data_IF_053643500961
#
_entry.id   IF_053643500961
#
_cell.length_a   1.000
_cell.length_b   1.000
_cell.length_c   1.000
_cell.angle_alpha   90.00
_cell.angle_beta   90.00
_cell.angle_gamma   90.00
#
_symmetry.space_group_name_H-M   'P 1'
#
loop_
_entity.id
_entity.type
_entity.pdbx_description
1 polymer ?
#
# COMPACT_ATOMS: atom_id res chain seq x y z
N UNK A 1 -19.18 -94.69 22.79
CA UNK A 1 -18.79 -94.57 21.71
C UNK A 1 -19.50 -94.14 20.54
N UNK A 2 -20.79 -94.22 20.98
CA UNK A 2 -21.48 -93.47 19.68
C UNK A 2 -21.78 -92.27 19.40
N UNK A 3 -21.68 -91.60 20.62
CA UNK A 3 -21.48 -89.65 20.97
C UNK A 3 -20.31 -89.31 20.59
N UNK A 4 -19.39 -90.14 20.82
CA UNK A 4 -17.88 -89.77 20.14
C UNK A 4 -18.29 -89.56 18.47
N UNK A 5 -18.34 -90.48 18.22
CA UNK A 5 -18.17 -90.46 16.68
C UNK A 5 -18.93 -89.83 16.10
N UNK A 6 -20.41 -89.38 16.70
CA UNK A 6 -21.13 -88.52 16.15
C UNK A 6 -19.97 -87.01 16.07
N UNK A 7 -19.87 -86.49 17.51
CA UNK A 7 -18.87 -84.97 17.51
C UNK A 7 -17.68 -85.13 16.73
N UNK A 8 -17.02 -86.08 16.17
CA UNK A 8 -15.95 -86.49 15.16
C UNK A 8 -16.52 -86.23 13.88
N UNK A 9 -17.74 -86.75 13.83
CA UNK A 9 -18.28 -86.34 11.78
C UNK A 9 -18.56 -84.85 12.28
N UNK A 10 -19.21 -84.28 12.99
CA UNK A 10 -19.54 -83.01 13.20
C UNK A 10 -18.89 -81.82 12.77
N UNK A 11 -17.51 -82.39 13.72
CA UNK A 11 -16.35 -81.53 13.86
C UNK A 11 -15.57 -81.51 12.40
N UNK A 12 -15.52 -82.08 11.79
CA UNK A 12 -14.63 -83.11 10.64
C UNK A 12 -15.95 -83.09 9.34
N UNK A 13 -16.83 -82.56 9.61
CA UNK A 13 -18.05 -81.82 8.52
C UNK A 13 -17.49 -81.38 7.15
N UNK A 14 -16.55 -80.44 6.93
CA UNK A 14 -15.85 -79.97 5.48
C UNK A 14 -14.99 -81.33 5.27
N UNK A 15 -14.23 -82.05 5.72
CA UNK A 15 -12.92 -82.67 5.38
C UNK A 15 -13.83 -84.37 4.66
N UNK A 16 -13.96 -84.40 3.27
CA UNK A 16 -14.21 -85.78 2.64
C UNK A 16 -13.60 -86.62 3.10
N UNK A 17 -12.36 -86.26 3.35
CA UNK A 17 -11.66 -87.76 3.08
C UNK A 17 -11.32 -88.48 5.30
N UNK A 18 -11.71 -87.46 5.76
CA UNK A 18 -11.79 -88.16 7.52
C UNK A 18 -13.76 -88.73 7.32
N UNK A 19 -14.64 -88.02 6.73
CA UNK A 19 -16.04 -88.52 6.39
C UNK A 19 -15.73 -89.89 6.12
N UNK A 20 -14.71 -90.37 5.02
CA UNK A 20 -14.79 -91.64 4.02
C UNK A 20 -13.96 -92.64 5.33
N UNK A 21 -13.14 -92.30 6.14
CA UNK A 21 -12.61 -93.08 7.38
C UNK A 21 -13.51 -92.89 8.64
N UNK A 22 -14.37 -92.19 8.44
CA UNK A 22 -15.41 -92.07 9.82
C UNK A 22 -16.06 -93.46 9.25
N UNK A 23 -16.75 -93.20 8.09
CA UNK A 23 -18.01 -94.48 7.82
C UNK A 23 -17.26 -95.66 7.27
N UNK A 24 -16.10 -96.06 6.95
CA UNK A 24 -15.46 -97.41 7.24
C UNK A 24 -14.94 -97.66 8.59
N UNK A 25 -15.17 -96.89 9.78
CA UNK A 25 -14.57 -97.14 11.20
C UNK A 25 -16.09 -97.48 11.76
N UNK A 26 -17.01 -97.04 11.43
CA UNK A 26 -18.65 -97.03 12.28
C UNK A 26 -19.10 -98.63 12.21
N UNK A 27 -18.88 -99.59 11.16
CA UNK A 27 -18.92 -100.78 11.09
C UNK A 27 -18.11 -101.50 11.84
N UNK A 28 -16.85 -101.56 11.66
CA UNK A 28 -15.76 -102.19 12.63
C UNK A 28 -15.76 -101.72 14.11
N UNK A 29 -15.97 -100.36 14.68
CA UNK A 29 -16.84 -100.54 15.78
C UNK A 29 -18.22 -100.85 16.33
N UNK A 30 -19.20 -101.12 15.51
CA UNK A 30 -20.06 -101.36 15.60
C UNK A 30 -20.51 -103.19 15.73
N UNK A 31 -19.07 -103.57 14.87
CA UNK A 31 -19.13 -104.77 15.39
C UNK A 31 -18.41 -105.31 16.72
N UNK A 32 -16.87 -104.48 17.00
CA UNK A 32 -15.88 -104.83 18.07
C UNK A 32 -17.42 -104.57 19.40
N UNK A 33 -18.03 -103.30 19.47
CA UNK A 33 -18.91 -102.90 20.37
C UNK A 33 -19.82 -104.52 20.41
N UNK A 34 -20.52 -105.16 19.42
CA UNK A 34 -21.86 -106.67 19.30
C UNK A 34 -20.62 -107.36 20.08
N UNK A 35 -19.43 -107.75 19.57
CA UNK A 35 -18.66 -108.84 20.12
C UNK A 35 -18.43 -108.60 21.97
N UNK A 36 -18.23 -107.47 22.35
CA UNK A 36 -17.97 -107.09 23.78
C UNK A 36 -19.19 -107.38 24.37
N UNK A 37 -20.53 -106.78 23.98
CA UNK A 37 -21.71 -107.12 25.07
C UNK A 37 -22.09 -108.29 24.45
N UNK A 38 -22.00 -109.50 23.67
CA UNK A 38 -22.33 -110.82 23.46
C UNK A 38 -21.04 -111.49 24.59
N UNK A 39 -19.81 -111.00 24.45
CA UNK A 39 -18.56 -111.77 25.62
C UNK A 39 -19.47 -111.55 27.47
N UNK A 40 -19.57 -110.36 27.31
CA UNK A 40 -20.12 -109.43 28.51
C UNK A 40 -20.98 -110.56 28.98
N UNK A 41 -22.34 -110.45 27.66
CA UNK A 41 -23.42 -111.56 28.51
C UNK A 41 -23.27 -113.13 28.67
N UNK A 42 -22.67 -113.45 27.58
CA UNK A 42 -22.10 -114.97 27.70
C UNK A 42 -21.35 -114.99 29.15
N UNK A 43 -20.19 -114.39 29.48
CA UNK A 43 -19.28 -114.54 30.65
C UNK A 43 -20.40 -114.48 32.19
N UNK A 44 -21.73 -113.55 32.26
CA UNK A 44 -22.23 -112.89 32.77
C UNK A 44 -23.02 -114.18 33.31
N UNK A 45 -23.88 -115.09 32.50
CA UNK A 45 -24.78 -116.00 32.71
C UNK A 45 -23.76 -117.41 32.77
N UNK A 46 -22.75 -117.02 33.30
CA UNK A 46 -21.72 -117.95 33.84
C UNK A 46 -21.37 -118.87 32.95
N UNK A 47 -21.52 -118.88 31.48
CA UNK A 47 -20.68 -119.64 30.33
C UNK A 47 -19.69 -119.24 29.70
N UNK A 48 -18.40 -119.52 30.29
CA UNK A 48 -17.29 -118.91 30.20
C UNK A 48 -16.34 -119.61 29.04
N UNK A 49 -16.96 -120.66 28.98
CA UNK A 49 -15.77 -121.50 27.58
C UNK A 49 -16.69 -120.87 26.43
N UNK A 50 -17.89 -120.84 26.43
CA UNK A 50 -18.80 -120.48 24.97
C UNK A 50 -18.42 -119.45 25.01
N UNK A 51 -18.26 -118.42 25.68
CA UNK A 51 -17.73 -117.09 25.45
C UNK A 51 -16.45 -117.13 24.67
N UNK A 52 -15.95 -117.68 24.89
CA UNK A 52 -13.97 -117.89 24.52
C UNK A 52 -14.00 -119.05 23.14
N UNK A 53 -15.38 -119.85 23.07
CA UNK A 53 -15.34 -120.67 21.69
C UNK A 53 -16.44 -119.95 20.79
N UNK A 54 -17.01 -118.93 21.26
CA UNK A 54 -17.95 -118.07 20.23
C UNK A 54 -17.02 -116.99 19.42
N UNK A 55 -16.21 -116.16 20.22
CA UNK A 55 -14.78 -115.28 19.74
C UNK A 55 -13.50 -116.02 19.54
N UNK A 56 -12.95 -116.97 18.52
CA UNK A 56 -11.65 -117.16 18.42
C UNK A 56 -11.07 -115.91 18.21
N UNK A 57 -10.16 -116.10 18.54
CA UNK A 57 -8.68 -114.89 18.37
C UNK A 57 -8.59 -114.26 17.07
N UNK A 58 -8.39 -115.35 16.33
CA UNK A 58 -7.93 -114.98 14.57
C UNK A 58 -9.46 -114.55 14.12
N UNK A 59 -10.54 -114.64 14.50
CA UNK A 59 -11.60 -113.80 13.77
C UNK A 59 -11.81 -111.98 14.45
N UNK A 60 -11.41 -112.25 15.46
CA UNK A 60 -11.33 -110.90 16.27
C UNK A 60 -10.02 -109.55 15.70
N UNK A 61 -9.08 -110.49 14.82
CA UNK A 61 -7.56 -109.74 14.32
C UNK A 61 -8.16 -109.15 13.61
N UNK A 62 -8.39 -109.38 12.71
CA UNK A 62 -9.06 -108.95 11.58
C UNK A 62 -10.05 -107.27 11.32
N UNK A 63 -10.64 -107.41 12.33
CA UNK A 63 -11.77 -105.90 12.31
C UNK A 63 -10.70 -105.17 13.47
N UNK A 64 -9.86 -105.72 14.09
CA UNK A 64 -9.42 -104.82 15.14
C UNK A 64 -7.91 -104.11 14.24
N UNK A 65 -7.32 -104.62 13.38
CA UNK A 65 -6.42 -104.50 12.59
C UNK A 65 -6.99 -103.43 11.55
N UNK A 66 -8.14 -103.55 11.57
CA UNK A 66 -8.96 -102.40 10.58
C UNK A 66 -9.57 -101.28 11.10
N UNK A 67 -9.84 -101.35 12.11
CA UNK A 67 -9.71 -100.00 12.61
C UNK A 67 -8.70 -99.30 13.11
N UNK A 68 -7.40 -99.95 13.82
CA UNK A 68 -5.81 -99.45 13.70
C UNK A 68 -6.09 -98.98 12.59
N UNK A 69 -5.66 -99.70 11.47
CA UNK A 69 -5.48 -98.86 9.75
C UNK A 69 -6.24 -97.39 9.53
N UNK A 70 -7.71 -97.82 9.96
CA UNK A 70 -8.12 -96.55 9.39
C UNK A 70 -7.52 -95.34 10.52
N UNK A 71 -7.54 -95.39 11.73
CA UNK A 71 -7.25 -95.08 12.49
C UNK A 71 -5.67 -93.86 12.52
N UNK A 72 -5.04 -95.02 12.09
CA UNK A 72 -3.36 -94.28 11.34
C UNK A 72 -3.72 -93.97 10.32
N UNK A 73 -4.64 -94.64 9.27
CA UNK A 73 -5.06 -93.00 8.39
C UNK A 73 -5.32 -91.66 8.65
N UNK A 74 -6.34 -91.83 9.84
CA UNK A 74 -7.05 -90.33 9.89
C UNK A 74 -5.80 -89.83 10.58
N UNK A 75 -5.10 -90.13 11.48
CA UNK A 75 -3.91 -89.70 12.25
C UNK A 75 -2.78 -89.26 11.07
N UNK A 76 -2.38 -89.96 10.25
CA UNK A 76 -1.85 -89.42 8.97
C UNK A 76 -2.05 -88.08 7.95
N UNK A 77 -3.55 -88.20 8.05
CA UNK A 77 -4.50 -87.24 7.28
C UNK A 77 -3.79 -85.94 8.00
N UNK A 78 -4.96 -86.12 8.89
CA UNK A 78 -4.59 -84.74 10.52
C UNK A 78 -3.44 -84.45 10.10
N UNK A 79 -2.11 -85.09 10.49
CA UNK A 79 -0.69 -84.48 10.52
C UNK A 79 -0.47 -83.88 8.95
N UNK A 80 -1.04 -84.48 7.98
CA UNK A 80 -0.66 -84.32 6.80
C UNK A 80 -1.04 -82.35 6.64
N UNK A 81 -3.08 -81.97 7.12
CA UNK A 81 -3.40 -80.70 6.98
C UNK A 81 -2.52 -79.71 7.91
N UNK A 82 -2.12 -80.54 9.09
CA UNK A 82 -1.70 -79.28 10.28
C UNK A 82 0.17 -78.68 9.43
N UNK A 83 0.61 -80.00 8.85
CA UNK A 83 1.64 -79.17 8.21
C UNK A 83 1.65 -77.81 7.13
N UNK A 84 0.61 -78.46 6.24
CA UNK A 84 0.46 -77.60 5.12
C UNK A 84 -0.33 -76.11 5.96
N UNK A 85 -0.69 -76.17 7.08
CA UNK A 85 -1.36 -74.85 7.07
C UNK A 85 -0.14 -74.27 8.02
N UNK A 86 0.34 -74.99 8.76
CA UNK A 86 1.45 -74.50 9.18
C UNK A 86 2.69 -73.55 8.27
N UNK A 87 2.80 -74.11 7.29
CA UNK A 87 3.14 -73.70 5.92
C UNK A 87 3.30 -72.58 5.22
N UNK A 88 1.69 -72.49 5.12
CA UNK A 88 1.12 -71.50 4.67
C UNK A 88 0.81 -70.51 5.67
N UNK A 89 0.51 -70.38 6.83
CA UNK A 89 0.72 -69.39 7.98
C UNK A 89 2.30 -68.63 7.87
N UNK A 90 2.94 -69.67 8.06
CA UNK A 90 4.45 -68.73 7.82
C UNK A 90 5.23 -68.44 6.89
N UNK A 91 4.57 -68.71 5.51
CA UNK A 91 4.04 -67.75 3.95
C UNK A 91 3.92 -66.82 4.51
N UNK A 92 2.57 -66.12 5.03
CA UNK A 92 1.71 -65.23 5.23
C UNK A 92 1.88 -64.30 6.04
N UNK A 93 3.24 -65.20 7.52
CA UNK A 93 3.77 -64.15 8.29
C UNK A 93 5.59 -63.41 7.30
N UNK A 94 5.98 -64.45 6.65
CA UNK A 94 7.05 -63.79 5.70
C UNK A 94 6.79 -62.96 4.74
N UNK A 95 5.55 -62.46 4.25
CA UNK A 95 5.31 -62.13 3.27
C UNK A 95 4.72 -60.35 4.19
N UNK A 96 3.59 -60.95 5.09
CA UNK A 96 3.64 -59.45 5.90
C UNK A 96 4.85 -58.80 6.55
N UNK A 97 5.87 -59.23 7.00
CA UNK A 97 7.49 -58.63 7.18
C UNK A 97 7.93 -58.27 6.12
N UNK A 98 8.08 -58.42 5.15
CA UNK A 98 8.86 -58.58 3.63
C UNK A 98 7.87 -56.89 3.36
N UNK A 99 6.89 -56.91 3.36
CA UNK A 99 5.93 -55.55 3.20
C UNK A 99 6.09 -54.71 4.38
N UNK A 100 5.90 -54.88 5.50
CA UNK A 100 6.16 -54.02 6.56
C UNK A 100 7.58 -53.26 6.61
N UNK A 101 8.70 -54.19 5.99
CA UNK A 101 10.13 -53.69 5.86
C UNK A 101 10.14 -52.93 4.98
N UNK A 102 9.29 -53.25 3.34
CA UNK A 102 9.21 -52.29 2.57
C UNK A 102 8.53 -50.99 2.97
N UNK A 103 7.74 -50.96 3.43
CA UNK A 103 6.85 -49.85 3.76
C UNK A 103 7.49 -48.77 4.77
N UNK A 104 8.80 -49.47 5.76
CA UNK A 104 9.23 -48.68 6.42
C UNK A 104 10.27 -48.09 5.90
N UNK A 105 10.88 -48.34 4.55
CA UNK A 105 11.99 -48.38 4.21
C UNK A 105 11.52 -47.01 3.38
N UNK A 106 10.54 -47.05 2.38
CA UNK A 106 10.06 -45.83 1.69
C UNK A 106 9.75 -45.00 2.87
N UNK A 107 9.10 -44.79 3.75
CA UNK A 107 8.42 -43.96 4.92
C UNK A 107 9.73 -43.49 5.07
N UNK A 108 11.20 -43.81 5.39
CA UNK A 108 12.61 -43.84 5.75
C UNK A 108 13.12 -43.05 4.66
N UNK A 109 12.80 -43.11 3.31
CA UNK A 109 13.53 -42.35 1.76
C UNK A 109 12.29 -41.48 2.10
N UNK A 110 11.49 -41.35 1.89
CA UNK A 110 10.29 -40.02 1.97
C UNK A 110 10.62 -39.14 2.90
N UNK A 111 10.77 -39.37 4.03
CA UNK A 111 11.47 -38.38 5.41
C UNK A 111 12.77 -37.84 5.16
N UNK A 112 13.60 -38.55 4.89
CA UNK A 112 15.25 -37.90 4.08
C UNK A 112 15.08 -37.04 3.20
N UNK A 113 13.92 -36.89 1.64
CA UNK A 113 13.66 -36.26 1.31
C UNK A 113 12.82 -34.98 1.25
N UNK A 114 11.84 -35.27 2.43
CA UNK A 114 11.96 -34.18 2.49
C UNK A 114 12.20 -33.10 3.85
N UNK A 115 13.21 -33.90 4.36
CA UNK A 115 14.06 -32.74 5.48
C UNK A 115 15.31 -32.63 4.32
N UNK A 116 16.08 -33.33 3.54
CA UNK A 116 16.24 -32.60 2.39
C UNK A 116 16.10 -31.10 1.86
N UNK A 117 14.66 -31.70 1.04
CA UNK A 117 14.11 -30.19 0.65
C UNK A 117 13.94 -29.06 1.62
N UNK A 118 13.33 -29.59 2.48
CA UNK A 118 13.14 -28.38 3.53
C UNK A 118 14.36 -27.62 4.53
N UNK A 119 15.44 -28.45 4.08
CA UNK A 119 16.64 -27.78 4.80
C UNK A 119 17.25 -26.73 3.27
N UNK A 120 17.33 -27.08 1.81
CA UNK A 120 17.61 -26.25 1.16
C UNK A 120 16.35 -25.09 0.83
N UNK A 121 15.25 -25.33 1.33
CA UNK A 121 13.91 -24.50 1.32
C UNK A 121 14.41 -23.11 2.30
N UNK A 122 14.66 -23.80 3.66
CA UNK A 122 15.10 -22.73 4.79
C UNK A 122 16.17 -22.38 4.27
N UNK A 123 17.42 -22.66 3.72
CA UNK A 123 18.50 -21.56 3.29
C UNK A 123 18.06 -20.96 2.33
N UNK A 124 17.67 -21.29 1.12
CA UNK A 124 17.29 -19.89 0.46
C UNK A 124 16.21 -19.14 0.64
N UNK A 125 15.11 -19.44 1.77
CA UNK A 125 14.01 -18.20 2.45
C UNK A 125 15.05 -17.26 3.45
N UNK A 126 16.01 -17.68 4.00
CA UNK A 126 17.06 -16.80 4.88
C UNK A 126 17.90 -16.22 4.16
N UNK A 127 18.37 -16.85 2.71
CA UNK A 127 19.76 -15.69 1.86
C UNK A 127 18.91 -14.92 1.46
N UNK A 128 17.09 -15.03 1.11
CA UNK A 128 16.55 -13.76 0.33
C UNK A 128 15.70 -13.12 1.49
N UNK A 129 15.54 -13.18 2.75
CA UNK A 129 15.58 -12.65 3.18
C UNK A 129 16.94 -11.76 4.19
N UNK A 130 17.75 -11.98 3.89
CA UNK A 130 19.49 -11.46 4.49
C UNK A 130 19.07 -10.23 3.23
N UNK A 131 19.45 -10.59 1.66
CA UNK A 131 19.53 -9.93 0.75
C UNK A 131 18.36 -8.55 0.68
N UNK A 132 17.09 -8.92 1.06
CA UNK A 132 16.00 -7.71 1.51
C UNK A 132 16.24 -6.81 2.68
N UNK A 133 16.74 -7.32 3.03
CA UNK A 133 16.99 -6.67 4.39
C UNK A 133 18.43 -5.70 3.97
N UNK A 134 19.35 -6.17 4.02
CA UNK A 134 20.63 -5.31 2.99
C UNK A 134 20.31 -4.50 1.73
N UNK A 135 19.20 -4.74 0.62
CA UNK A 135 18.98 -4.11 0.00
C UNK A 135 18.14 -2.95 0.57
N UNK A 136 17.44 -3.14 1.35
CA UNK A 136 16.34 -2.07 2.46
C UNK A 136 17.36 -0.59 2.98
N UNK A 137 17.91 -1.42 3.71
CA UNK A 137 19.16 -0.76 4.57
C UNK A 137 20.46 0.17 3.37
N UNK A 138 20.50 -0.29 2.81
CA UNK A 138 21.27 0.67 1.43
C UNK A 138 20.02 1.43 0.65
N UNK A 139 18.87 1.13 0.07
CA UNK A 139 17.77 2.37 0.31
C UNK A 139 17.99 3.62 1.61
N UNK A 140 17.19 2.95 2.29
CA UNK A 140 17.45 4.34 3.41
C UNK A 140 18.31 4.87 3.77
N UNK A 141 19.81 4.42 3.73
CA UNK A 141 20.82 4.95 3.19
C UNK A 141 20.93 6.09 2.32
N UNK A 142 20.17 5.48 1.44
CA UNK A 142 20.65 6.98 -0.28
C UNK A 142 19.33 7.54 0.47
N UNK A 143 18.63 7.11 0.62
CA UNK A 143 17.14 8.18 0.93
C UNK A 143 17.96 9.36 1.73
N UNK A 144 18.20 8.66 2.23
CA UNK A 144 18.78 9.71 3.42
C UNK A 144 19.86 10.27 3.44
N UNK A 145 20.75 10.33 2.41
CA UNK A 145 22.03 11.23 2.15
C UNK A 145 21.55 11.83 1.09
N UNK A 146 20.20 11.39 0.10
CA UNK A 146 19.56 12.31 -0.82
C UNK A 146 19.07 13.51 -0.08
N UNK A 147 18.49 13.22 0.78
CA UNK A 147 17.85 14.08 1.71
C UNK A 147 18.61 14.91 2.30
N UNK A 148 19.58 14.93 2.54
CA UNK A 148 20.56 15.82 3.39
C UNK A 148 21.11 16.93 2.29
N UNK A 149 21.35 16.07 0.98
CA UNK A 149 22.33 16.65 0.43
C UNK A 149 21.34 18.05 -0.52
N UNK A 150 20.18 17.32 -0.71
CA UNK A 150 19.08 18.23 -1.02
C UNK A 150 18.60 19.44 -0.16
N UNK A 151 18.46 19.14 1.10
CA UNK A 151 18.67 19.89 1.96
C UNK A 151 19.17 21.16 2.04
N UNK A 152 20.78 20.69 1.89
CA UNK A 152 21.99 21.52 2.08
C UNK A 152 21.76 22.40 0.89
N UNK A 153 21.46 21.70 -0.45
CA UNK A 153 21.46 22.66 -1.52
C UNK A 153 20.35 23.92 -1.77
N UNK A 154 19.54 23.50 -1.35
CA UNK A 154 17.94 24.27 -0.99
C UNK A 154 18.63 25.41 0.08
N UNK A 155 19.13 24.93 1.43
CA UNK A 155 19.75 26.51 2.15
C UNK A 155 20.65 26.94 1.36
N UNK A 156 21.48 26.48 0.80
CA UNK A 156 22.75 27.65 -0.06
C UNK A 156 22.05 28.00 -1.08
N UNK A 157 20.95 27.86 -2.08
CA UNK A 157 20.40 28.87 -3.19
C UNK A 157 19.48 29.83 -1.85
N UNK A 158 19.00 29.33 -0.52
CA UNK A 158 18.54 30.66 0.04
C UNK A 158 19.14 31.52 0.65
N UNK A 159 20.53 31.07 1.35
CA UNK A 159 21.30 31.64 1.61
C UNK A 159 22.12 33.06 0.26
N UNK A 160 22.10 32.55 -1.02
CA UNK A 160 22.77 33.14 -1.91
C UNK A 160 21.55 33.87 -2.13
N UNK A 161 20.08 33.91 -2.03
CA UNK A 161 19.14 34.38 -2.36
C UNK A 161 18.89 35.63 -1.64
N UNK A 162 19.36 35.39 -0.30
CA UNK A 162 19.10 36.54 0.66
C UNK A 162 20.16 37.69 0.94
N UNK A 163 21.67 36.96 -0.08
CA UNK A 163 23.14 37.71 -0.13
C UNK A 163 22.43 38.99 -1.36
N UNK A 164 22.33 37.86 -2.43
CA UNK A 164 22.25 39.28 -3.36
C UNK A 164 21.60 39.92 -3.38
N UNK A 165 20.15 39.28 -2.97
CA UNK A 165 18.83 40.18 -2.76
C UNK A 165 19.36 41.51 -1.95
N UNK A 166 19.94 41.04 -1.03
CA UNK A 166 20.32 42.45 0.31
C UNK A 166 21.74 43.59 -0.84
N UNK A 167 22.51 42.62 -1.03
CA UNK A 167 23.65 43.81 -2.08
C UNK A 167 23.02 44.48 -3.37
N UNK A 168 22.01 43.97 -3.75
CA UNK A 168 21.09 44.26 -4.91
C UNK A 168 20.19 45.52 -4.72
N UNK A 169 19.98 45.98 -3.34
CA UNK A 169 19.05 46.45 -2.82
C UNK A 169 19.69 48.24 -2.63
N UNK A 170 21.18 48.27 -2.33
CA UNK A 170 21.72 49.59 -1.90
C UNK A 170 21.81 49.87 -3.04
N UNK A 171 21.99 49.49 -4.04
CA UNK A 171 22.87 50.28 -5.29
C UNK A 171 21.13 50.58 -6.09
N UNK A 172 19.96 49.77 -6.08
CA UNK A 172 18.76 50.27 -6.53
C UNK A 172 18.08 51.50 -5.65
N UNK A 173 18.45 51.65 -4.18
CA UNK A 173 18.21 53.04 -3.74
C UNK A 173 18.81 53.84 -3.89
N UNK A 174 20.43 53.81 -4.32
CA UNK A 174 21.30 54.74 -4.54
C UNK A 174 20.43 55.25 -6.10
N UNK A 175 20.00 54.45 -7.04
CA UNK A 175 19.41 55.05 -8.32
C UNK A 175 18.47 55.42 -8.36
N UNK A 176 17.63 54.79 -7.18
CA UNK A 176 16.25 55.86 -7.04
C UNK A 176 16.57 57.24 -6.51
N UNK A 177 17.34 57.36 -5.43
CA UNK A 177 17.65 58.55 -5.09
C UNK A 177 18.30 59.90 -6.32
N UNK A 178 19.33 59.30 -6.93
CA UNK A 178 19.55 60.11 -8.28
C UNK A 178 18.34 60.10 -9.51
N UNK A 179 17.81 59.56 -9.61
CA UNK A 179 16.47 59.99 -10.62
C UNK A 179 15.67 60.58 -10.04
N UNK A 180 15.32 60.71 -8.44
CA UNK A 180 14.80 61.51 -7.75
C UNK A 180 15.34 63.44 -7.85
N UNK A 181 16.26 63.86 -7.66
CA UNK A 181 17.38 64.23 -7.65
C UNK A 181 17.78 64.95 -9.34
N UNK A 182 17.54 64.39 -10.10
CA UNK A 182 17.36 64.43 -11.66
C UNK A 182 16.01 65.03 -11.61
N UNK A 183 14.97 64.64 -11.22
CA UNK A 183 13.37 65.25 -11.72
C UNK A 183 13.60 66.68 -11.29
N UNK A 184 14.48 66.40 -9.45
CA UNK A 184 14.17 67.82 -9.15
C UNK A 184 14.72 68.77 -9.76
N UNK A 185 16.23 68.36 -10.70
CA UNK A 185 16.91 69.51 -11.55
C UNK A 185 16.45 70.03 -12.66
N UNK A 186 15.93 69.17 -13.05
CA UNK A 186 14.66 69.50 -14.35
C UNK A 186 13.80 70.34 -14.29
N UNK A 187 13.38 70.37 -12.72
CA UNK A 187 12.12 71.82 -12.66
C UNK A 187 12.35 73.38 -13.07
N UNK A 188 13.60 73.54 -12.63
CA UNK A 188 14.28 74.79 -12.98
C UNK A 188 14.12 75.35 -15.24
N UNK A 189 14.77 74.46 -15.55
CA UNK A 189 14.92 73.81 -16.28
C UNK A 189 13.41 74.04 -17.70
N UNK A 190 12.77 73.54 -17.17
CA UNK A 190 11.58 73.55 -17.44
C UNK A 190 10.79 74.97 -17.19
N UNK A 191 11.07 75.73 -16.12
CA UNK A 191 10.35 77.05 -16.15
C UNK A 191 11.61 78.05 -17.19
N UNK A 192 12.63 77.78 -17.04
CA UNK A 192 13.49 78.51 -17.72
C UNK A 192 12.92 78.14 -19.74
N UNK A 193 12.72 77.34 -19.84
CA UNK A 193 12.22 76.79 -21.42
C UNK A 193 10.85 77.75 -21.45
N UNK A 194 9.51 77.70 -20.48
CA UNK A 194 8.77 77.96 -20.39
C UNK A 194 8.87 79.77 -20.46
N UNK A 195 9.47 80.51 -19.56
CA UNK A 195 10.23 82.01 -19.29
C UNK A 195 10.60 82.02 -21.12
N UNK A 196 11.61 81.49 -21.66
CA UNK A 196 11.96 81.64 -23.24
C UNK A 196 10.28 82.31 -23.92
N UNK A 197 10.31 80.90 -24.44
CA UNK A 197 8.98 80.56 -25.06
C UNK A 197 8.05 81.49 -24.76
N UNK A 198 7.69 81.62 -23.46
CA UNK A 198 6.72 83.22 -23.43
C UNK A 198 7.63 84.88 -24.25
N UNK A 199 8.27 84.89 -23.92
CA UNK A 199 8.76 86.15 -24.05
C UNK A 199 10.06 85.94 -25.63
N UNK A 200 10.11 85.22 -26.38
CA UNK A 200 10.86 85.06 -27.28
C UNK A 200 9.74 84.71 -28.79
N UNK A 201 9.37 86.15 -29.43
CA UNK A 201 8.01 85.65 -30.40
C UNK A 201 9.06 85.78 -31.93
N UNK A 202 10.21 85.21 -31.93
CA UNK A 202 10.94 84.90 -32.59
C UNK A 202 11.32 83.23 -33.28
N UNK A 203 11.11 82.53 -32.13
CA UNK A 203 11.16 81.31 -32.10
C UNK A 203 12.56 80.75 -31.85
N UNK A 204 13.51 81.02 -31.25
CA UNK A 204 15.24 81.37 -30.91
C UNK A 204 15.39 80.02 -30.25
N UNK A 205 14.25 79.15 -29.44
CA UNK A 205 14.82 77.59 -28.93
C UNK A 205 14.68 76.25 -29.90
N UNK A 206 15.53 75.95 -30.29
CA UNK A 206 15.44 74.97 -31.33
C UNK A 206 14.45 73.29 -30.60
N UNK A 207 13.42 73.00 -31.92
CA UNK A 207 13.01 72.10 -31.23
C UNK A 207 12.92 70.36 -30.63
N UNK A 208 14.47 70.78 -31.15
CA UNK A 208 15.03 69.53 -30.02
C UNK A 208 15.79 69.91 -28.80
N UNK A 209 15.48 70.47 -28.31
CA UNK A 209 16.27 71.50 -27.13
C UNK A 209 15.43 71.00 -26.29
N UNK A 210 13.88 71.69 -26.79
CA UNK A 210 12.50 71.85 -26.13
C UNK A 210 12.08 70.13 -26.16
N UNK A 211 11.76 69.62 -27.27
CA UNK A 211 11.74 68.04 -27.23
C UNK A 211 12.40 67.45 -25.97
N UNK A 212 13.64 67.89 -25.76
CA UNK A 212 14.91 66.81 -25.01
C UNK A 212 14.01 67.61 -23.51
N UNK A 213 13.95 68.34 -23.57
CA UNK A 213 13.91 68.90 -22.00
C UNK A 213 12.29 68.33 -21.22
N UNK A 214 11.02 68.07 -22.43
CA UNK A 214 9.43 68.34 -21.93
C UNK A 214 9.41 67.00 -22.10
N UNK A 215 10.18 66.26 -22.91
CA UNK A 215 9.43 64.58 -22.89
C UNK A 215 10.49 63.81 -23.03
N UNK A 216 11.95 63.57 -23.73
CA UNK A 216 12.56 62.67 -23.91
C UNK A 216 13.92 62.09 -22.31
N UNK A 217 13.97 63.47 -21.96
CA UNK A 217 14.46 63.47 -20.36
C UNK A 217 13.64 62.63 -19.63
N UNK A 218 12.24 63.49 -19.27
CA UNK A 218 11.60 62.97 -18.17
C UNK A 218 11.16 61.52 -18.24
N UNK A 219 10.84 61.11 -19.92
CA UNK A 219 10.37 59.90 -20.41
C UNK A 219 11.90 58.47 -19.87
N UNK A 220 12.91 59.08 -20.46
CA UNK A 220 14.24 58.26 -19.46
C UNK A 220 14.22 57.94 -17.75
N UNK A 221 13.81 59.08 -17.97
CA UNK A 221 14.13 58.99 -15.74
C UNK A 221 12.75 58.24 -15.60
N UNK A 222 11.50 58.46 -15.86
CA UNK A 222 10.48 57.66 -15.74
C UNK A 222 10.37 56.03 -15.81
N UNK A 223 11.18 56.10 -16.82
CA UNK A 223 11.55 54.60 -17.62
C UNK A 223 13.04 53.84 -16.31
N UNK A 224 13.70 54.71 -16.21
CA UNK A 224 14.45 54.43 -15.01
C UNK A 224 13.73 53.78 -13.85
N UNK A 225 13.19 54.87 -13.23
CA UNK A 225 12.59 54.91 -12.06
C UNK A 225 11.39 53.31 -11.66
N UNK A 226 10.98 53.50 -13.35
CA UNK A 226 10.01 52.28 -13.50
C UNK A 226 10.51 50.34 -13.20
N UNK A 227 11.83 50.69 -13.72
CA UNK A 227 12.82 49.69 -14.10
C UNK A 227 13.13 49.16 -12.58
N UNK A 228 13.87 50.51 -12.04
CA UNK A 228 14.12 49.85 -10.46
C UNK A 228 13.46 49.26 -9.31
N UNK A 229 12.00 50.62 -9.35
CA UNK A 229 10.99 50.05 -8.57
C UNK A 229 10.80 48.62 -9.18
N UNK A 230 10.72 48.27 -10.07
CA UNK A 230 10.26 46.35 -10.40
C UNK A 230 11.39 45.24 -10.28
N UNK A 231 13.11 45.83 -9.64
CA UNK A 231 14.14 45.27 -9.76
C UNK A 231 13.86 45.21 -7.62
N UNK A 232 13.35 46.27 -7.03
CA UNK A 232 13.29 46.24 -5.55
C UNK A 232 12.16 44.84 -5.33
N UNK A 233 11.08 45.25 -6.22
CA UNK A 233 9.45 44.56 -6.06
C UNK A 233 10.39 42.89 -6.34
N UNK A 234 11.27 43.03 -7.25
CA UNK A 234 11.65 41.26 -7.11
C UNK A 234 12.67 40.66 -6.32
N UNK A 235 13.62 41.56 -5.70
CA UNK A 235 14.31 41.62 -4.52
C UNK A 235 13.61 41.04 -3.34
N UNK A 236 12.50 41.73 -2.82
CA UNK A 236 11.67 41.49 -2.18
C UNK A 236 10.71 40.68 -1.71
N UNK A 237 10.36 39.70 -2.80
CA UNK A 237 9.94 38.44 -3.46
C UNK A 237 10.64 37.25 -3.20
N UNK A 238 11.89 37.73 -3.70
CA UNK A 238 12.92 36.44 -3.30
C UNK A 238 12.75 36.33 -1.97
N UNK A 239 13.40 37.49 -1.16
CA UNK A 239 13.19 37.32 0.05
C UNK A 239 12.54 37.09 1.10
N UNK A 240 10.89 37.40 0.45
CA UNK A 240 9.85 36.51 1.61
C UNK A 240 9.91 35.32 0.94
N UNK A 241 9.77 34.53 -0.27
CA UNK A 241 10.13 33.45 -0.10
C UNK A 241 10.78 32.55 0.68
N UNK A 242 12.63 33.20 0.18
CA UNK A 242 13.89 32.65 1.61
C UNK A 242 12.92 32.52 2.67
N UNK A 243 12.52 33.51 3.53
CA UNK A 243 12.25 33.78 4.95
C UNK A 243 10.96 32.48 5.01
N UNK A 244 9.90 32.81 4.46
CA UNK A 244 9.06 31.61 4.42
C UNK A 244 9.62 30.19 4.10
N UNK A 245 10.44 29.84 3.69
CA UNK A 245 10.92 28.66 3.66
C UNK A 245 11.60 28.13 4.79
N UNK A 246 11.95 29.15 5.88
CA UNK A 246 12.77 28.71 7.12
C UNK A 246 11.69 28.47 8.25
N UNK A 247 10.22 28.92 8.05
CA UNK A 247 9.46 29.05 9.56
C UNK A 247 9.09 27.85 9.77
N UNK A 248 9.44 27.78 10.86
CA UNK A 248 8.86 26.21 11.48
C UNK A 248 6.94 26.25 11.12
N UNK A 249 6.44 25.12 10.68
CA UNK A 249 4.94 24.96 10.67
C UNK A 249 4.15 24.88 12.01
N UNK A 250 3.87 25.19 12.75
CA UNK A 250 3.27 24.89 13.88
C UNK A 250 1.48 23.76 12.95
N UNK A 251 1.37 22.91 13.15
CA UNK A 251 -0.02 22.48 12.90
C UNK A 251 -0.83 22.40 14.37
N UNK A 252 -2.10 22.80 14.05
CA UNK A 252 -3.43 23.15 15.18
C UNK A 252 -4.52 23.04 14.29
N UNK A 253 -5.32 22.72 15.09
CA UNK A 253 -7.06 22.17 14.14
C UNK A 253 -7.47 23.22 14.04
N UNK A 254 -7.85 23.70 12.50
CA UNK A 254 -8.75 25.00 12.33
C UNK A 254 -9.79 24.62 11.85
N UNK A 255 -10.82 25.02 12.55
CA UNK A 255 -11.82 25.15 11.88
C UNK A 255 -12.45 26.44 11.04
N UNK A 256 -12.53 25.91 9.52
CA UNK A 256 -12.16 26.75 8.48
C UNK A 256 -13.22 27.51 7.96
N UNK A 257 -14.18 27.43 8.52
CA UNK A 257 -15.82 28.82 8.30
C UNK A 257 -15.34 29.94 8.88
N UNK A 258 -15.04 30.01 10.31
CA UNK A 258 -14.49 31.34 10.52
C UNK A 258 -13.17 31.73 10.53
N UNK A 259 -12.28 30.76 9.83
CA UNK A 259 -11.42 31.54 9.17
C UNK A 259 -11.32 32.38 7.96
N UNK A 260 -12.62 31.66 6.78
CA UNK A 260 -12.38 32.01 5.94
C UNK A 260 -13.45 33.17 6.12
N UNK A 261 -14.58 33.41 7.19
CA UNK A 261 -15.68 34.36 7.38
C UNK A 261 -14.37 35.59 8.00
N UNK A 262 -13.35 35.45 8.47
CA UNK A 262 -12.67 36.40 9.06
C UNK A 262 -11.96 37.13 7.76
N UNK A 263 -11.46 36.18 6.62
CA UNK A 263 -10.49 37.11 5.47
C UNK A 263 -11.63 37.59 4.72
N UNK A 264 -12.56 36.87 4.58
CA UNK A 264 -14.00 37.56 3.42
C UNK A 264 -13.97 38.95 4.31
N UNK A 265 -14.62 39.01 5.83
CA UNK A 265 -14.56 40.17 6.38
C UNK A 265 -13.48 41.57 5.90
N UNK A 266 -12.34 41.00 5.77
CA UNK A 266 -11.44 42.22 5.50
C UNK A 266 -11.40 42.88 4.33
N UNK A 267 -11.75 41.85 3.15
CA UNK A 267 -12.39 42.72 1.76
C UNK A 267 -13.93 43.18 1.87
N UNK A 268 -14.63 42.87 2.47
CA UNK A 268 -16.30 43.05 2.39
C UNK A 268 -16.14 44.81 2.02
N UNK A 269 -15.90 45.86 2.54
CA UNK A 269 -15.93 47.12 2.00
C UNK A 269 -15.33 47.50 0.75
N UNK A 270 -14.31 46.87 0.38
CA UNK A 270 -13.98 46.97 -1.23
C UNK A 270 -15.09 46.15 -2.36
N UNK A 271 -15.59 44.69 -1.79
CA UNK A 271 -16.54 44.40 -2.65
C UNK A 271 -17.88 44.66 -3.03
N UNK A 272 -18.10 45.47 -1.75
CA UNK A 272 -19.47 46.48 -1.47
C UNK A 272 -18.97 47.62 -2.59
N UNK A 273 -18.39 48.54 -2.59
CA UNK A 273 -17.87 49.58 -3.46
C UNK A 273 -17.66 49.20 -4.72
N UNK A 274 -17.67 47.52 -5.30
CA UNK A 274 -18.09 46.99 -6.53
C UNK A 274 -19.46 46.66 -6.95
N UNK A 275 -19.86 46.66 -6.11
CA UNK A 275 -21.68 46.20 -6.04
C UNK A 275 -21.85 44.43 -6.02
N UNK A 276 -20.99 44.33 -5.49
CA UNK A 276 -20.74 42.48 -5.45
C UNK A 276 -20.91 41.71 -4.20
N UNK A 277 -20.80 40.77 -3.81
CA UNK A 277 -20.88 39.84 -2.18
C UNK A 277 -20.02 38.61 -2.31
N UNK A 278 -19.83 38.68 -1.41
CA UNK A 278 -19.19 37.45 -0.57
C UNK A 278 -19.97 36.22 0.00
N UNK A 279 -19.90 35.05 -0.80
CA UNK A 279 -20.46 33.80 -0.37
C UNK A 279 -19.67 32.37 0.70
N UNK A 280 -20.05 31.69 1.31
CA UNK A 280 -19.26 30.92 1.42
C UNK A 280 -20.51 29.92 1.19
N UNK A 281 -20.23 28.51 0.53
CA UNK A 281 -20.93 27.67 -0.07
C UNK A 281 -20.83 26.30 0.76
N UNK A 282 -22.04 26.03 1.27
CA UNK A 282 -21.80 24.70 1.97
C UNK A 282 -21.11 24.94 3.32
N UNK A 283 -20.67 23.79 3.47
CA UNK A 283 -20.13 23.56 5.10
C UNK A 283 -18.25 23.27 4.41
N UNK A 284 -17.53 23.98 5.07
CA UNK A 284 -16.48 24.00 5.10
C UNK A 284 -15.59 22.87 6.04
N UNK A 285 -15.16 21.91 5.83
CA UNK A 285 -14.29 20.93 6.57
C UNK A 285 -12.82 21.43 7.39
N UNK A 286 -13.10 20.87 8.97
CA UNK A 286 -12.03 20.99 9.34
C UNK A 286 -10.33 20.67 8.85
N UNK A 287 -9.62 21.33 9.08
CA UNK A 287 -7.84 20.71 8.78
C UNK A 287 -7.16 20.67 10.04
N UNK A 288 -6.36 19.93 10.04
CA UNK A 288 -4.55 20.35 11.06
C UNK A 288 -3.58 20.63 10.29
N UNK A 289 -3.34 22.00 10.39
CA UNK A 289 -2.29 22.77 9.39
C UNK A 289 -2.03 24.10 10.35
N UNK A 290 -1.26 24.98 9.30
CA UNK A 290 -0.63 25.94 9.68
C UNK A 290 -1.14 26.75 9.84
N UNK A 291 -2.15 27.70 10.68
CA UNK A 291 -2.80 29.09 10.59
C UNK A 291 -2.05 29.80 9.88
N UNK A 292 -1.62 30.68 9.81
CA UNK A 292 -0.87 31.66 9.11
C UNK A 292 -0.65 30.96 7.79
N UNK A 293 0.33 30.49 7.79
CA UNK A 293 0.17 29.29 5.92
C UNK A 293 -1.31 29.52 5.21
N UNK A 294 -2.17 28.93 5.83
CA UNK A 294 -3.49 29.06 5.14
C UNK A 294 -4.06 30.51 5.02
N UNK A 295 -4.29 31.02 5.88
CA UNK A 295 -4.92 32.40 6.05
C UNK A 295 -3.95 33.14 4.82
N UNK A 296 -2.70 32.81 4.70
CA UNK A 296 -1.94 33.78 3.96
C UNK A 296 -2.51 33.64 2.19
N UNK A 297 -2.30 31.72 1.99
CA UNK A 297 -3.12 31.25 1.26
C UNK A 297 -3.75 31.90 0.59
N UNK A 298 -5.40 31.66 1.39
CA UNK A 298 -6.53 32.13 1.38
C UNK A 298 -6.61 33.51 0.92
N UNK A 299 -6.00 34.31 1.74
CA UNK A 299 -5.95 35.99 1.36
C UNK A 299 -5.28 36.44 0.41
N UNK A 300 -4.72 35.84 -0.48
CA UNK A 300 -3.36 36.01 -1.77
C UNK A 300 -4.63 35.96 -2.76
N UNK A 301 -5.69 34.38 -2.76
CA UNK A 301 -6.36 34.37 -3.63
C UNK A 301 -7.70 35.65 -3.44
N UNK A 302 -8.06 35.55 -2.53
CA UNK A 302 -9.46 36.57 -2.07
C UNK A 302 -9.02 37.97 -3.05
N UNK A 303 -8.05 38.48 -2.40
CA UNK A 303 -7.44 39.70 -2.88
C UNK A 303 -6.86 39.51 -4.30
N UNK A 304 -6.93 38.91 -5.06
CA UNK A 304 -6.28 38.35 -6.02
C UNK A 304 -7.92 38.29 -7.03
N UNK A 305 -8.86 37.66 -6.43
CA UNK A 305 -10.16 37.77 -6.92
C UNK A 305 -10.83 39.46 -7.17
N UNK A 306 -10.82 40.34 -6.16
CA UNK A 306 -11.19 41.73 -5.54
C UNK A 306 -10.13 42.38 -6.69
N UNK A 307 -9.36 42.42 -7.21
CA UNK A 307 -7.79 42.80 -8.03
C UNK A 307 -8.04 42.57 -9.11
N UNK A 308 -8.58 41.53 -9.71
CA UNK A 308 -8.98 41.13 -11.04
C UNK A 308 -10.26 41.07 -11.60
N UNK A 309 -11.09 41.48 -10.91
CA UNK A 309 -12.76 42.00 -10.92
C UNK A 309 -13.15 42.21 -12.57
N UNK A 310 -14.21 41.76 -12.84
CA UNK A 310 -14.33 42.54 -14.50
C UNK A 310 -15.28 43.39 -14.07
N UNK A 311 -14.91 44.72 -14.69
CA UNK A 311 -16.08 45.82 -14.76
C UNK A 311 -17.76 45.42 -15.22
N UNK A 312 -17.56 44.64 -15.93
CA UNK A 312 -19.43 43.64 -16.56
C UNK A 312 -19.92 43.88 -15.97
N UNK A 313 -19.53 43.68 -14.37
CA UNK A 313 -20.72 42.45 -13.54
C UNK A 313 -20.30 42.78 -12.57
N UNK A 314 -21.07 42.56 -11.51
CA UNK A 314 -20.74 43.12 -9.78
C UNK A 314 -19.92 41.64 -9.48
N UNK A 315 -19.08 42.54 -8.75
CA UNK A 315 -18.29 41.26 -8.46
C UNK A 315 -19.28 40.13 -7.15
N UNK A 316 -18.34 38.48 -7.98
CA UNK A 316 -18.58 37.65 -6.70
C UNK A 316 -17.67 37.05 -6.60
N UNK A 317 -17.69 36.45 -5.18
CA UNK A 317 -16.20 35.76 -4.48
C UNK A 317 -17.22 34.40 -3.48
N UNK A 318 -17.08 33.19 -3.87
CA UNK A 318 -17.28 31.98 -3.24
C UNK A 318 -16.34 31.35 -2.12
N UNK A 319 -16.43 30.79 -1.62
CA UNK A 319 -15.61 29.92 -0.91
C UNK A 319 -16.36 28.37 -0.58
N UNK A 320 -15.95 27.65 -0.96
CA UNK A 320 -16.34 26.02 -1.50
C UNK A 320 -15.36 24.94 -0.65
N UNK A 321 -15.64 24.15 0.01
CA UNK A 321 -14.69 23.14 0.45
C UNK A 321 -15.64 21.63 0.63
N UNK A 322 -14.50 20.60 0.98
CA UNK A 322 -15.11 19.14 1.04
C UNK A 322 -14.12 18.19 1.05
N UNK A 323 -14.33 17.27 1.24
CA UNK A 323 -13.41 15.78 2.08
C UNK A 323 -13.45 15.14 0.86
N UNK A 324 -12.34 15.03 -0.01
CA UNK A 324 -12.25 13.77 -0.93
C UNK A 324 -11.08 12.69 -0.67
N UNK A 325 -10.95 11.48 -0.85
CA UNK A 325 -9.75 10.67 -0.83
C UNK A 325 -8.94 10.82 0.79
N UNK A 326 -9.69 11.32 1.99
CA UNK A 326 -8.68 11.55 2.73
C UNK A 326 -8.26 13.35 2.69
N UNK A 327 -8.23 13.93 1.73
CA UNK A 327 -7.73 15.24 1.53
C UNK A 327 -9.30 16.20 1.81
N UNK A 328 -8.73 17.63 2.31
CA UNK A 328 -9.36 18.63 1.88
C UNK A 328 -9.36 19.67 0.73
N UNK A 329 -10.33 19.50 0.35
CA UNK A 329 -10.35 20.58 -0.85
C UNK A 329 -10.99 21.46 -0.31
N UNK A 330 -10.06 23.10 -0.69
CA UNK A 330 -11.11 23.74 -0.92
C UNK A 330 -10.99 24.84 -2.25
N UNK A 331 -12.22 25.87 -2.42
CA UNK A 331 -12.21 26.05 -3.78
C UNK A 331 -12.59 27.85 -3.85
N UNK A 332 -11.82 28.85 -3.80
CA UNK A 332 -11.92 29.90 -3.87
C UNK A 332 -12.48 30.05 -5.64
N UNK A 333 -13.58 30.66 -5.57
CA UNK A 333 -14.32 31.00 -6.66
C UNK A 333 -14.46 32.19 -7.11
N UNK A 334 -14.10 32.84 -8.47
CA UNK A 334 -14.41 34.64 -8.67
C UNK A 334 -15.16 34.38 -9.89
N UNK A 335 -15.87 35.41 -9.91
CA UNK A 335 -16.56 35.78 -11.56
C UNK A 335 -15.76 37.11 -12.01
N UNK A 336 -14.74 37.22 -11.81
CA UNK A 336 -13.63 38.48 -12.73
C UNK A 336 -13.48 38.04 -14.08
N UNK A 337 -12.22 38.49 -14.55
CA UNK A 337 -11.72 38.81 -16.05
C UNK A 337 -11.61 37.29 -16.97
N UNK A 338 -11.20 36.50 -15.87
CA UNK A 338 -10.57 35.20 -16.22
C UNK A 338 -8.75 35.40 -16.42
N UNK A 339 -8.39 34.08 -16.91
CA UNK A 339 -7.21 33.39 -17.25
C UNK A 339 -7.42 32.66 -18.76
N UNK A 340 -6.40 32.82 -19.45
CA UNK A 340 -6.57 31.95 -20.52
C UNK A 340 -5.78 30.71 -20.42
N UNK A 341 -6.82 29.54 -20.77
CA UNK A 341 -6.20 28.65 -20.47
C UNK A 341 -4.71 28.25 -20.51
N UNK A 342 -3.91 28.68 -21.67
CA UNK A 342 -2.79 28.56 -21.89
C UNK A 342 -1.68 28.77 -20.52
N UNK A 343 -2.02 29.57 -19.62
CA UNK A 343 -1.68 30.28 -18.86
C UNK A 343 -2.29 29.68 -17.26
N UNK A 344 -2.85 29.02 -17.31
CA UNK A 344 -2.99 28.21 -15.83
C UNK A 344 -2.00 27.89 -15.37
N UNK A 345 -0.88 26.87 -15.70
CA UNK A 345 0.40 26.67 -15.34
C UNK A 345 1.36 27.97 -14.94
N UNK A 346 1.32 29.19 -15.81
CA UNK A 346 2.23 30.25 -16.07
C UNK A 346 1.96 30.85 -15.00
N UNK A 347 0.54 31.13 -14.31
CA UNK A 347 0.28 31.96 -13.62
C UNK A 347 0.70 31.62 -12.16
N UNK A 348 1.45 30.73 -11.49
CA UNK A 348 2.18 30.03 -10.87
C UNK A 348 4.20 30.00 -10.81
N UNK A 349 4.09 30.76 -11.66
CA UNK A 349 5.87 30.90 -12.07
C UNK A 349 6.07 32.47 -11.70
N UNK A 350 7.00 32.59 -11.22
CA UNK A 350 7.52 33.98 -10.56
C UNK A 350 7.10 35.21 -11.54
N UNK A 351 7.22 36.06 -11.24
CA UNK A 351 6.48 37.46 -12.91
C UNK A 351 5.64 37.58 -13.66
N UNK A 352 4.80 36.24 -13.80
CA UNK A 352 4.37 35.96 -14.91
C UNK A 352 2.73 36.62 -14.14
N UNK A 353 2.53 37.15 -15.87
CA UNK A 353 0.72 37.56 -15.52
C UNK A 353 0.30 37.28 -16.72
N UNK A 354 -1.06 37.08 -16.83
CA UNK A 354 -2.01 36.92 -17.97
C UNK A 354 -2.50 37.99 -18.33
N UNK A 355 -2.69 38.22 -19.36
CA UNK A 355 -3.71 39.12 -20.04
C UNK A 355 -3.04 40.53 -19.95
N UNK A 356 -3.77 41.74 -20.67
CA UNK A 356 -3.40 43.19 -20.46
C UNK A 356 -3.44 43.25 -19.34
N UNK A 357 -2.15 44.07 -18.94
CA UNK A 357 -1.68 44.60 -17.41
C UNK A 357 -2.12 46.01 -16.67
N UNK A 358 -3.17 46.22 -17.10
CA UNK A 358 -4.24 47.40 -16.50
C UNK A 358 -4.16 47.53 -14.89
N UNK A 359 -3.77 46.87 -13.81
CA UNK A 359 -3.89 46.80 -12.42
C UNK A 359 -2.33 46.39 -12.12
N UNK A 360 -1.84 47.31 -11.08
CA UNK A 360 -0.30 47.18 -10.35
C UNK A 360 -0.55 45.99 -9.31
N UNK A 361 0.73 45.08 -9.89
CA UNK A 361 0.91 44.18 -9.35
C UNK A 361 2.22 43.02 -9.49
N UNK A 362 3.15 42.41 -9.17
CA UNK A 362 4.50 42.09 -9.13
C UNK A 362 4.47 40.52 -9.80
N UNK A 363 3.38 39.81 -9.80
CA UNK A 363 3.64 38.58 -10.58
C UNK A 363 4.09 37.98 -9.59
N UNK A 364 4.13 37.98 -8.11
CA UNK A 364 4.40 37.10 -7.08
C UNK A 364 3.30 36.45 -6.00
N UNK A 365 2.14 36.70 -6.16
CA UNK A 365 1.44 36.40 -5.00
C UNK A 365 0.89 34.68 -5.51
N UNK A 366 0.63 34.76 -6.46
CA UNK A 366 0.37 33.06 -6.48
C UNK A 366 1.45 31.84 -6.92
N UNK A 367 2.74 32.45 -7.02
CA UNK A 367 4.15 31.67 -7.05
C UNK A 367 4.28 31.67 -5.67
N UNK A 368 4.07 32.25 -4.67
CA UNK A 368 4.02 32.26 -2.88
C UNK A 368 2.96 31.65 -2.36
N UNK A 369 1.86 31.51 -2.81
CA UNK A 369 0.60 30.41 -2.69
C UNK A 369 0.83 28.83 -3.13
N UNK A 370 1.55 28.74 -4.30
CA UNK A 370 2.20 27.47 -5.01
C UNK A 370 3.02 26.79 -3.71
N UNK A 371 3.95 27.68 -3.51
CA UNK A 371 5.14 27.14 -2.61
C UNK A 371 4.94 26.82 -1.08
N UNK A 372 3.67 27.90 -0.23
CA UNK A 372 2.87 27.66 1.09
C UNK A 372 2.36 26.10 0.62
N UNK A 373 1.91 26.56 -0.17
CA UNK A 373 1.00 25.21 -0.36
C UNK A 373 1.54 23.63 -0.53
N UNK A 374 2.46 23.45 -1.21
CA UNK A 374 3.05 22.77 -1.42
C UNK A 374 4.52 22.62 -0.01
N UNK A 375 4.54 23.09 0.68
CA UNK A 375 5.09 22.86 2.12
C UNK A 375 3.96 22.41 2.68
N UNK A 376 2.79 23.00 2.48
CA UNK A 376 1.73 21.96 3.41
C UNK A 376 1.27 20.92 2.85
N UNK A 377 2.01 20.02 2.26
CA UNK A 377 1.60 18.76 1.48
C UNK A 377 0.47 18.77 0.48
N UNK A 378 0.07 20.12 0.58
CA UNK A 378 -0.85 20.40 -0.54
C UNK A 378 -0.46 20.47 -2.28
N UNK A 379 -1.71 20.57 -2.97
CA UNK A 379 -1.42 21.08 -4.44
C UNK A 379 -2.39 22.08 -4.58
N UNK A 380 -2.37 22.94 -5.48
CA UNK A 380 -3.26 23.66 -6.11
C UNK A 380 -2.81 23.91 -7.36
N UNK A 381 -4.44 24.35 -7.90
CA UNK A 381 -4.80 24.25 -9.28
C UNK A 381 -5.67 25.36 -9.51
N UNK A 382 -5.59 25.79 -11.41
CA UNK A 382 -6.21 27.07 -11.64
C UNK A 382 -7.33 26.81 -12.50
N UNK A 383 -8.36 26.44 -12.79
CA UNK A 383 -9.86 26.41 -13.85
C UNK A 383 -10.34 27.91 -14.17
N UNK A 384 -10.43 28.18 -15.50
CA UNK A 384 -10.72 29.80 -15.85
C UNK A 384 -10.74 29.73 -17.24
N UNK A 385 -11.90 30.52 -17.78
CA UNK A 385 -12.10 30.98 -19.13
C UNK A 385 -11.71 32.61 -19.38
N UNK A 386 -11.43 33.36 -20.02
CA UNK A 386 -11.61 34.51 -20.31
C UNK A 386 -13.14 34.85 -20.11
N UNK A 387 -12.96 36.23 -19.42
CA UNK A 387 -13.96 36.27 -19.18
C UNK A 387 -15.31 35.84 -18.10
N UNK A 388 -14.58 34.59 -17.68
CA UNK A 388 -15.53 33.41 -17.00
C UNK A 388 -15.25 33.54 -15.70
N UNK A 389 -14.40 33.99 -14.67
CA UNK A 389 -14.21 34.08 -13.67
C UNK A 389 -12.70 33.06 -13.38
N UNK A 390 -12.29 32.72 -12.63
CA UNK A 390 -11.65 31.74 -11.98
C UNK A 390 -11.98 30.81 -10.74
N UNK A 391 -11.64 29.69 -10.53
CA UNK A 391 -11.52 28.85 -9.93
C UNK A 391 -10.27 28.36 -9.05
N UNK A 392 -9.73 28.59 -8.17
CA UNK A 392 -8.50 28.28 -7.61
C UNK A 392 -8.74 27.09 -6.54
N UNK A 393 -8.45 25.65 -6.52
CA UNK A 393 -8.76 24.85 -6.42
C UNK A 393 -7.11 24.10 -5.15
N UNK A 394 -7.17 24.27 -3.94
CA UNK A 394 -6.47 23.50 -3.31
C UNK A 394 -6.46 22.31 -2.51
N UNK A 395 -5.63 21.23 -2.45
CA UNK A 395 -5.94 19.56 -2.24
C UNK A 395 -4.62 19.76 -0.63
N UNK A 396 -5.23 19.23 0.49
CA UNK A 396 -4.45 19.52 1.55
C UNK A 396 -4.76 18.27 2.15
N UNK A 397 -3.66 17.74 2.92
CA UNK A 397 -3.94 16.33 3.67
C UNK A 397 -4.62 17.20 5.17
N UNK A 398 -5.44 16.42 5.30
CA UNK A 398 -6.16 16.46 6.58
C UNK A 398 -5.84 16.60 7.61
N UNK A 399 -4.45 16.15 7.53
CA UNK A 399 -3.53 16.39 8.93
C UNK A 399 -2.15 16.41 8.45
N UNK A 400 -1.88 18.03 8.87
CA UNK A 400 -0.53 18.20 8.16
C UNK A 400 0.25 17.24 9.18
N UNK A 401 1.76 16.22 8.79
CA UNK A 401 2.57 15.49 8.90
C UNK A 401 3.84 16.10 8.68
N UNK A 402 4.14 17.05 9.94
CA UNK A 402 5.84 17.88 9.87
C UNK A 402 6.52 16.82 9.37
N UNK A 403 7.08 17.04 7.73
CA UNK A 403 8.15 15.86 7.58
C UNK A 403 9.35 16.82 9.05
N UNK A 404 10.18 15.28 9.42
CA UNK A 404 10.87 15.57 10.19
C UNK A 404 12.38 16.31 9.91
N UNK A 405 12.21 16.79 8.43
CA UNK A 405 13.79 17.65 8.38
C UNK A 405 13.48 19.01 8.70
N UNK A 406 12.57 19.47 9.30
CA UNK A 406 12.68 21.08 9.62
C UNK A 406 12.63 21.63 10.91
N UNK A 407 12.90 20.36 12.17
CA UNK A 407 12.99 21.01 13.34
C UNK A 407 14.92 21.24 13.59
N UNK A 408 15.27 22.17 13.67
CA UNK A 408 16.74 22.39 14.20
C UNK A 408 16.86 23.92 12.97
#
# INVERSE_FOLDING_TARGET
MTVELYQLAETTRDNQVERANIDRIKPLLAWKTKVNDDSVALVSAGHRDEAIQAFPAEQALQPLLGIRKVTDDMLAEEHGLLVQRLAREQEAIRLLIYVGLAAAVLLGVLSLISMLAMRRFAEDLTGAQGALRSLNQTLEQRVQDRTIDLTRANQEIQRFAYIVSHDLRSPLVNVMGFTSELEEAMKPLRALVRWIEERDTEGRLPDQVKQAIDADIPEAIGFIRTSTRKMDGLIGAILKLSREGRRVLHPERLPMEPVVEGLLSTVRHRVDELGGETVIEGELPDVVSDRLAIEQVLSNLIDNAVKYHSPKRPLRIAVRGGETNGRVVLEVVDNGRGIDPKDHERIFELFRRSGVQSQPGEGIGLAHVRALVHRLGGVITCTSALDQGAVFRLSLPRVLVPTEGMSA
#
